data_IF_602470138643
#
_entry.id   IF_602470138643
#
_cell.length_a   1.000
_cell.length_b   1.000
_cell.length_c   1.000
_cell.angle_alpha   90.00
_cell.angle_beta   90.00
_cell.angle_gamma   90.00
#
_symmetry.space_group_name_H-M   'P 1'
#
loop_
_entity.id
_entity.type
_entity.pdbx_description
1 polymer ?
#
# COMPACT_ATOMS: atom_id res chain seq x y z
N UNK A 1 80.39 24.78 41.72
CA UNK A 1 79.61 23.58 40.80
C UNK A 1 79.06 24.68 39.92
N UNK A 2 79.36 24.93 39.03
CA UNK A 2 78.80 25.35 37.63
C UNK A 2 78.06 25.08 36.89
N UNK A 3 76.77 25.46 36.73
CA UNK A 3 75.63 24.79 36.16
C UNK A 3 75.49 26.13 34.78
N UNK A 4 75.47 25.57 33.65
CA UNK A 4 75.76 26.42 32.25
C UNK A 4 74.00 26.23 31.54
N UNK A 5 73.29 26.59 32.23
CA UNK A 5 72.27 26.14 31.20
C UNK A 5 72.40 27.13 29.52
N UNK A 6 72.75 26.52 28.83
CA UNK A 6 73.02 27.14 27.42
C UNK A 6 71.56 27.16 27.03
N UNK A 7 70.64 28.57 26.46
CA UNK A 7 69.50 28.64 26.12
C UNK A 7 70.10 28.47 24.87
N UNK A 8 69.43 27.58 24.02
CA UNK A 8 68.95 28.13 22.58
C UNK A 8 67.97 27.00 21.89
N UNK A 9 67.11 27.96 21.69
CA UNK A 9 65.80 26.88 20.97
C UNK A 9 64.89 27.97 20.43
N UNK A 10 65.79 28.90 19.11
CA UNK A 10 64.92 29.61 18.49
C UNK A 10 63.88 28.63 17.56
N UNK A 11 62.78 27.80 18.00
CA UNK A 11 61.93 27.31 17.39
C UNK A 11 61.24 28.24 16.66
N UNK A 12 61.81 28.54 15.47
CA UNK A 12 61.12 29.59 14.80
C UNK A 12 59.79 28.16 13.75
N UNK A 13 58.43 28.84 14.30
CA UNK A 13 57.01 28.24 13.82
C UNK A 13 57.04 28.84 12.56
N UNK A 14 56.87 28.31 11.80
CA UNK A 14 56.96 28.28 10.55
C UNK A 14 55.54 28.55 9.94
N UNK A 15 54.69 29.54 10.39
CA UNK A 15 53.38 28.99 9.48
C UNK A 15 53.04 29.74 8.48
N UNK A 16 53.32 28.00 7.77
CA UNK A 16 53.04 28.15 6.38
C UNK A 16 50.96 28.02 6.47
N UNK A 17 50.92 29.42 5.67
CA UNK A 17 49.53 29.61 5.50
C UNK A 17 49.37 28.84 4.14
N UNK A 18 48.48 27.85 4.09
CA UNK A 18 48.46 27.25 3.10
C UNK A 18 47.09 28.02 3.08
N UNK A 19 46.87 29.68 2.58
CA UNK A 19 45.57 29.80 1.83
C UNK A 19 45.24 28.89 0.62
N UNK A 20 44.97 28.10 0.91
CA UNK A 20 44.33 27.22 -0.55
C UNK A 20 43.03 27.56 -0.98
N UNK A 21 43.49 28.55 -1.95
CA UNK A 21 42.77 29.12 -2.82
C UNK A 21 41.49 28.21 -2.83
N UNK A 22 40.19 27.29 -2.80
CA UNK A 22 39.23 27.08 -3.19
C UNK A 22 38.52 27.69 -4.21
N UNK A 23 39.29 27.85 -5.48
CA UNK A 23 38.60 27.87 -6.95
C UNK A 23 37.44 27.11 -7.00
N UNK A 24 36.21 28.05 -7.01
CA UNK A 24 35.45 27.21 -7.22
C UNK A 24 35.22 26.43 -8.32
N UNK A 25 34.74 24.92 -8.15
CA UNK A 25 35.31 24.18 -9.24
C UNK A 25 34.51 24.12 -10.86
N UNK A 26 35.17 24.60 -11.71
CA UNK A 26 33.78 25.21 -13.12
C UNK A 26 33.07 23.85 -12.79
N UNK A 27 31.87 24.42 -12.87
CA UNK A 27 30.70 23.02 -12.85
C UNK A 27 30.94 23.04 -14.49
N UNK A 28 31.16 21.93 -14.83
CA UNK A 28 31.32 21.41 -15.88
C UNK A 28 29.87 20.92 -16.68
N UNK A 29 29.72 21.12 -18.04
CA UNK A 29 28.40 20.52 -18.51
C UNK A 29 28.25 18.93 -17.70
N UNK A 30 29.27 18.57 -18.15
CA UNK A 30 29.32 16.60 -17.77
C UNK A 30 28.49 16.86 -16.18
N UNK A 31 29.09 17.26 -15.33
CA UNK A 31 28.63 17.20 -13.71
C UNK A 31 27.30 17.49 -13.74
N UNK A 32 26.78 18.86 -14.53
CA UNK A 32 24.91 19.02 -14.89
C UNK A 32 24.37 17.87 -15.18
N UNK A 33 25.08 17.19 -16.40
CA UNK A 33 24.42 16.08 -16.89
C UNK A 33 24.59 15.02 -16.13
N UNK A 34 25.32 14.65 -15.34
CA UNK A 34 25.49 13.41 -14.59
C UNK A 34 24.22 13.79 -13.04
N UNK A 35 24.33 15.03 -12.36
CA UNK A 35 23.32 15.28 -11.79
C UNK A 35 21.97 14.91 -12.35
N UNK A 36 21.75 15.25 -13.22
CA UNK A 36 20.17 15.23 -14.12
C UNK A 36 20.28 13.56 -14.72
N UNK A 37 20.88 12.68 -14.55
CA UNK A 37 20.90 11.60 -14.53
C UNK A 37 20.50 10.92 -13.55
N UNK A 38 21.19 10.86 -12.52
CA UNK A 38 21.27 10.69 -11.08
C UNK A 38 19.72 10.65 -10.79
N UNK A 39 19.50 12.26 -10.59
CA UNK A 39 18.01 12.41 -10.42
C UNK A 39 16.46 11.82 -10.74
N UNK A 40 17.07 11.79 -12.03
CA UNK A 40 16.02 10.65 -12.70
C UNK A 40 16.07 9.00 -12.63
N UNK A 41 16.74 8.98 -12.22
CA UNK A 41 17.18 7.38 -12.02
C UNK A 41 16.86 6.89 -10.58
N UNK A 42 16.88 8.13 -9.41
CA UNK A 42 16.17 8.74 -8.22
C UNK A 42 14.72 8.58 -7.99
N UNK A 43 14.09 9.06 -8.85
CA UNK A 43 12.60 9.83 -9.39
C UNK A 43 12.33 8.20 -9.54
N UNK A 44 13.02 7.74 -10.86
CA UNK A 44 12.30 6.19 -11.43
C UNK A 44 12.77 4.94 -9.87
N UNK A 45 13.22 5.02 -9.50
CA UNK A 45 13.13 4.33 -8.52
C UNK A 45 12.34 4.34 -7.60
N UNK A 46 12.08 6.03 -6.84
CA UNK A 46 11.02 6.26 -6.19
C UNK A 46 9.69 5.61 -6.83
N UNK A 47 9.24 5.94 -7.76
CA UNK A 47 7.90 5.57 -8.94
C UNK A 47 8.02 4.14 -8.58
N UNK A 48 8.99 3.38 -9.03
CA UNK A 48 9.13 1.65 -8.85
C UNK A 48 8.83 1.39 -7.33
N UNK A 49 9.47 2.27 -5.86
CA UNK A 49 8.96 1.75 -4.57
C UNK A 49 7.71 1.96 -4.62
N UNK A 50 6.71 3.21 -4.80
CA UNK A 50 5.43 3.34 -4.79
C UNK A 50 4.58 2.16 -5.75
N UNK A 51 5.05 1.50 -6.66
CA UNK A 51 4.12 1.00 -7.31
C UNK A 51 4.66 -0.29 -6.73
N UNK A 52 5.60 -0.99 -5.96
CA UNK A 52 5.89 -2.02 -5.30
C UNK A 52 4.89 -2.47 -4.20
N UNK A 53 4.89 -1.11 -3.30
CA UNK A 53 3.54 -1.53 -2.33
C UNK A 53 2.42 -1.59 -3.00
N UNK A 54 1.68 -2.81 -2.67
CA UNK A 54 0.42 -3.01 -3.44
C UNK A 54 -0.62 -1.94 -2.29
N UNK A 55 -0.79 -1.03 -2.61
CA UNK A 55 -1.66 -0.24 -2.05
C UNK A 55 -2.99 -0.86 -1.96
N UNK A 56 -4.10 -0.70 -0.25
CA UNK A 56 -5.53 -1.28 0.17
C UNK A 56 -6.08 0.37 -1.13
N UNK A 57 -6.83 -0.59 -1.76
CA UNK A 57 -7.89 -0.03 -2.64
C UNK A 57 -9.29 -0.11 -2.41
N UNK A 58 -10.17 0.66 -2.90
CA UNK A 58 -11.41 0.76 -2.41
C UNK A 58 -12.19 0.84 -4.00
N UNK A 59 -12.81 -0.74 -3.80
CA UNK A 59 -13.73 -0.47 -5.55
C UNK A 59 -15.21 -0.87 -4.98
N UNK A 60 -16.37 -0.32 -5.95
CA UNK A 60 -17.13 -1.24 -6.13
C UNK A 60 -17.14 -2.77 -6.67
N UNK A 61 -17.83 -3.06 -6.31
CA UNK A 61 -18.15 -4.96 -7.13
C UNK A 61 -19.28 -5.25 -6.81
N UNK A 62 -19.88 -6.02 -7.39
CA UNK A 62 -20.86 -6.42 -7.65
C UNK A 62 -20.53 -8.26 -6.58
N UNK A 63 -21.57 -7.87 -5.71
CA UNK A 63 -21.75 -9.41 -4.61
C UNK A 63 -23.08 -9.91 -5.01
N UNK A 64 -22.56 -11.24 -5.37
CA UNK A 64 -23.92 -12.28 -5.79
C UNK A 64 -24.01 -13.21 -4.63
N UNK A 65 -25.34 -13.37 -4.72
CA UNK A 65 -25.94 -14.55 -2.85
C UNK A 65 -26.21 -15.46 -3.65
N UNK A 66 -25.45 -16.75 -3.66
CA UNK A 66 -25.68 -17.88 -3.88
C UNK A 66 -26.06 -18.60 -2.76
N UNK A 67 -27.52 -19.13 -2.57
CA UNK A 67 -27.95 -19.93 -1.25
C UNK A 67 -27.57 -21.54 -1.61
N UNK A 68 -26.85 -21.72 -0.67
CA UNK A 68 -26.49 -23.26 -0.67
C UNK A 68 -26.85 -24.10 0.10
N UNK A 69 -27.48 -25.08 -0.28
CA UNK A 69 -28.10 -26.18 0.60
C UNK A 69 -29.83 -25.89 0.53
N UNK A 70 -30.00 -25.32 -0.13
CA UNK A 70 -31.12 -25.10 -0.77
C UNK A 70 -31.97 -25.90 -1.59
N UNK A 71 -33.34 -25.69 -1.45
CA UNK A 71 -34.64 -26.41 -2.31
C UNK A 71 -34.45 -25.94 -3.78
N UNK A 72 -34.72 -26.52 -4.43
CA UNK A 72 -34.74 -25.96 -5.93
C UNK A 72 -36.18 -24.76 -6.21
N UNK A 73 -36.86 -24.69 -5.11
CA UNK A 73 -37.73 -23.86 -5.07
C UNK A 73 -38.03 -23.00 -4.67
N UNK A 74 -36.90 -22.66 -4.17
CA UNK A 74 -36.36 -21.41 -2.76
C UNK A 74 -35.23 -20.55 -3.85
N UNK A 75 -35.59 -19.38 -3.86
CA UNK A 75 -34.82 -18.64 -4.04
C UNK A 75 -34.64 -17.02 -3.24
N UNK A 76 -33.97 -16.24 -3.00
CA UNK A 76 -33.34 -14.81 -2.44
C UNK A 76 -34.02 -13.77 -3.14
N UNK A 77 -34.57 -12.88 -2.12
CA UNK A 77 -35.62 -11.86 -3.05
C UNK A 77 -34.44 -10.91 -3.46
N UNK A 78 -33.10 -10.79 -3.10
CA UNK A 78 -31.92 -10.00 -3.88
C UNK A 78 -30.74 -11.01 -4.19
N UNK A 79 -30.96 -11.19 -5.74
CA UNK A 79 -29.67 -12.37 -6.48
C UNK A 79 -28.02 -11.65 -6.05
N UNK A 80 -28.01 -10.10 -6.13
CA UNK A 80 -26.85 -9.45 -6.35
C UNK A 80 -27.19 -8.09 -5.93
N UNK A 81 -26.09 -7.32 -5.29
CA UNK A 81 -25.80 -6.05 -4.80
C UNK A 81 -24.23 -5.34 -4.87
N UNK A 82 -24.46 -4.32 -5.38
CA UNK A 82 -23.24 -3.72 -5.50
C UNK A 82 -22.78 -3.05 -3.98
N UNK A 83 -21.57 -3.56 -3.38
CA UNK A 83 -20.50 -3.21 -2.69
C UNK A 83 -19.71 -2.77 -2.85
N UNK A 84 -19.32 -1.75 -1.30
CA UNK A 84 -18.49 -0.85 -1.42
C UNK A 84 -17.16 -2.40 -0.74
N UNK A 85 -15.51 -2.49 -1.67
CA UNK A 85 -15.05 -3.39 -0.57
C UNK A 85 -13.75 -2.28 -0.74
N UNK A 86 -12.88 -3.31 0.21
CA UNK A 86 -11.77 -2.87 0.26
C UNK A 86 -10.28 -3.90 0.50
N UNK A 87 -9.34 -3.91 -0.26
CA UNK A 87 -8.68 -4.77 -0.85
C UNK A 87 -7.02 -4.38 -1.32
N UNK A 88 -6.07 -5.12 -1.24
CA UNK A 88 -5.11 -5.26 -1.97
C UNK A 88 -5.11 -4.77 -3.86
N UNK A 89 -4.91 -3.89 -4.32
CA UNK A 89 -5.09 -3.56 -5.40
C UNK A 89 -4.39 -5.00 -6.92
N UNK A 90 -3.90 -5.28 -6.47
CA UNK A 90 -3.51 -6.47 -7.07
C UNK A 90 -4.78 -7.43 -7.04
N UNK A 91 -5.39 -7.80 -6.40
CA UNK A 91 -6.25 -8.66 -6.32
C UNK A 91 -7.69 -7.72 -6.41
N UNK A 92 -8.10 -6.79 -5.96
CA UNK A 92 -9.26 -5.99 -6.26
C UNK A 92 -8.88 -5.26 -8.24
N UNK A 93 -7.89 -5.18 -8.87
CA UNK A 93 -7.90 -4.81 -9.68
C UNK A 93 -8.84 -5.62 -10.92
N UNK A 94 -8.61 -6.73 -10.97
CA UNK A 94 -9.17 -8.12 -11.93
C UNK A 94 -10.76 -8.54 -11.15
N UNK A 95 -10.82 -7.96 -9.96
CA UNK A 95 -12.01 -8.35 -9.60
C UNK A 95 -13.24 -7.45 -9.44
N UNK A 96 -14.48 -8.40 -10.60
CA UNK A 96 -15.46 -7.67 -11.01
C UNK A 96 -16.60 -7.82 -10.25
N UNK A 97 -16.90 -9.03 -9.58
CA UNK A 97 -17.99 -9.81 -8.86
C UNK A 97 -17.67 -10.82 -7.62
N UNK A 98 -17.84 -10.99 -6.53
CA UNK A 98 -17.91 -12.20 -5.79
C UNK A 98 -19.07 -12.79 -5.59
N UNK A 99 -19.21 -14.16 -4.92
CA UNK A 99 -20.17 -14.83 -4.83
C UNK A 99 -19.77 -15.08 -3.23
N UNK A 100 -21.00 -14.56 -2.35
CA UNK A 100 -21.21 -15.13 -1.39
C UNK A 100 -22.02 -16.05 -0.95
N UNK A 101 -21.69 -16.78 -0.50
CA UNK A 101 -22.28 -18.61 0.23
C UNK A 101 -23.38 -17.90 1.07
N UNK A 102 -24.62 -17.80 0.99
CA UNK A 102 -25.50 -18.03 2.49
C UNK A 102 -26.12 -19.28 2.63
N UNK A 103 -26.16 -19.96 3.64
CA UNK A 103 -26.37 -21.59 4.12
C UNK A 103 -28.33 -21.12 4.59
N UNK A 104 -28.93 -22.20 4.16
CA UNK A 104 -30.61 -22.08 3.96
C UNK A 104 -30.96 -22.41 5.47
N UNK A 105 -29.90 -22.71 6.59
CA UNK A 105 -30.19 -22.96 7.83
C UNK A 105 -29.87 -21.46 8.57
N UNK A 106 -29.71 -20.48 7.71
CA UNK A 106 -29.55 -18.96 8.24
C UNK A 106 -30.72 -18.45 8.64
N UNK A 107 -31.93 -18.85 7.78
CA UNK A 107 -33.47 -18.59 7.31
C UNK A 107 -33.92 -19.58 8.41
N UNK A 108 -34.63 -19.07 8.93
CA UNK A 108 -35.97 -20.04 9.95
C UNK A 108 -37.27 -20.29 9.67
N UNK A 109 -37.62 -18.96 8.88
CA UNK A 109 -38.73 -19.25 8.26
C UNK A 109 -39.04 -18.24 7.07
N UNK A 110 -39.45 -18.81 5.71
CA UNK A 110 -40.17 -18.25 4.58
C UNK A 110 -41.03 -16.67 4.48
N UNK A 111 -40.40 -15.67 3.61
CA UNK A 111 -40.86 -14.55 3.47
C UNK A 111 -40.90 -13.79 5.12
N UNK A 112 -39.62 -13.66 5.25
CA UNK A 112 -39.42 -13.02 6.75
C UNK A 112 -38.10 -12.83 6.40
N UNK A 113 -37.62 -11.28 6.69
CA UNK A 113 -36.10 -10.65 6.58
C UNK A 113 -35.48 -10.96 7.39
N UNK A 114 -34.42 -11.87 7.14
CA UNK A 114 -33.52 -12.21 8.29
C UNK A 114 -31.98 -11.95 7.83
N UNK A 115 -31.25 -11.17 8.95
CA UNK A 115 -29.96 -10.55 9.08
C UNK A 115 -28.86 -11.46 8.26
N UNK A 116 -28.24 -11.56 7.46
CA UNK A 116 -26.76 -12.57 6.89
C UNK A 116 -25.92 -11.95 6.78
N UNK A 117 -25.03 -12.72 7.80
CA UNK A 117 -23.46 -11.97 8.00
C UNK A 117 -22.70 -12.35 6.78
N UNK A 118 -21.97 -11.68 6.06
CA UNK A 118 -21.47 -11.37 4.53
C UNK A 118 -19.99 -11.66 4.90
N UNK A 119 -19.74 -13.26 4.61
CA UNK A 119 -18.42 -13.94 4.51
C UNK A 119 -17.38 -13.25 3.31
N UNK A 120 -16.77 -12.76 3.42
CA UNK A 120 -15.88 -12.15 2.11
C UNK A 120 -14.75 -12.78 2.25
N UNK A 121 -13.89 -13.32 0.98
CA UNK A 121 -12.87 -13.81 0.64
C UNK A 121 -11.89 -13.04 1.39
N UNK A 122 -10.67 -13.96 1.58
CA UNK A 122 -9.30 -13.50 2.25
C UNK A 122 -8.89 -12.66 1.57
N UNK A 123 -8.39 -11.14 2.03
CA UNK A 123 -7.41 -10.00 2.20
C UNK A 123 -9.08 -9.22 1.47
N UNK A 124 -10.14 -9.69 1.29
CA UNK A 124 -10.78 -8.45 0.75
C UNK A 124 -11.87 -7.91 2.36
N UNK A 125 -12.61 -7.26 2.31
CA UNK A 125 -12.87 -6.60 3.39
C UNK A 125 -14.02 -5.58 2.95
N UNK A 126 -15.20 -5.50 3.73
CA UNK A 126 -16.06 -4.49 3.36
C UNK A 126 -16.76 -3.43 4.66
N UNK A 127 -17.64 -2.84 4.98
CA UNK A 127 -17.57 -2.12 5.98
C UNK A 127 -18.92 -3.05 6.28
N UNK A 128 -19.91 -3.08 4.88
CA UNK A 128 -21.36 -3.97 4.89
C UNK A 128 -20.84 -5.05 5.25
N UNK A 129 -20.86 -5.24 6.57
CA UNK A 129 -20.49 -6.68 7.07
C UNK A 129 -22.08 -7.73 7.19
N UNK A 130 -23.00 -7.11 7.00
CA UNK A 130 -24.40 -7.84 7.32
C UNK A 130 -25.42 -6.81 6.47
N UNK A 131 -26.24 -8.17 6.04
CA UNK A 131 -27.31 -7.71 5.12
C UNK A 131 -28.71 -8.43 5.88
N UNK A 132 -29.74 -7.55 5.21
CA UNK A 132 -31.07 -8.07 5.14
C UNK A 132 -31.25 -8.95 3.70
N UNK A 133 -31.90 -10.17 3.83
CA UNK A 133 -32.50 -11.15 3.00
C UNK A 133 -33.76 -11.73 3.46
N UNK A 134 -34.30 -12.23 2.22
CA UNK A 134 -35.59 -13.38 2.38
C UNK A 134 -35.65 -13.91 1.62
N UNK A 135 -35.45 -15.10 2.07
CA UNK A 135 -36.23 -16.21 1.80
C UNK A 135 -37.66 -16.55 1.53
N UNK A 136 -37.74 -16.84 -0.31
CA UNK A 136 -39.06 -17.01 -0.64
C UNK A 136 -39.00 -18.46 -1.24
N UNK A 137 -40.27 -19.29 -1.21
CA UNK A 137 -40.20 -20.22 -1.71
C UNK A 137 -41.40 -20.50 -2.75
N UNK A 138 -41.20 -20.90 -3.92
CA UNK A 138 -42.21 -20.94 -5.57
C UNK A 138 -43.55 -22.21 -4.72
#
# INVERSE_FOLDING_TARGET
MNINFSQNSNAEIEYTNTNESYAPKKFTFLNIFIFVVCLLLAFAFWCFALYAEDPIIEKNITVNFVLVNGNANEYLDIQAKKITVYGERSILENVTSINVKIERSEFEKYDTKTLVDLQYPKKISSKTQEIYLTLHSK
#
